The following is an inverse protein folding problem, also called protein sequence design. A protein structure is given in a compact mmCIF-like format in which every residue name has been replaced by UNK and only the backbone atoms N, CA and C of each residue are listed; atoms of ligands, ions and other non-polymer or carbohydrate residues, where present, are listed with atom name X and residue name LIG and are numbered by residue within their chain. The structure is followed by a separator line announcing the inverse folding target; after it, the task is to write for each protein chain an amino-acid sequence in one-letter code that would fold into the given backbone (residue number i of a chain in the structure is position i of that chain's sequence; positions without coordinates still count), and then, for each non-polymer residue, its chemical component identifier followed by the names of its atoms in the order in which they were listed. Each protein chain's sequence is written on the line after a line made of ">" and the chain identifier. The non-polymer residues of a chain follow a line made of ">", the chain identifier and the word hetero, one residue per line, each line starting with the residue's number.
data_IF_241882386580
#
_entry.id   IF_241882386580
#
_cell.length_a   1.000
_cell.length_b   1.000
_cell.length_c   1.000
_cell.angle_alpha   90.00
_cell.angle_beta   90.00
_cell.angle_gamma   90.00
#
_symmetry.space_group_name_H-M   'P 1'
#
loop_
_entity.id
_entity.type
_entity.pdbx_description
1 polymer ?
#
# COMPACT_ATOMS: atom_id res chain seq x y z
N UNK A 1 3.57 10.63 14.00
CA UNK A 1 3.50 11.11 12.67
C UNK A 1 1.82 11.59 12.97
N UNK A 2 1.41 12.98 12.00
CA UNK A 2 0.40 13.95 11.87
C UNK A 2 -0.44 13.31 12.13
N UNK A 3 -0.76 12.38 10.67
CA UNK A 3 -2.15 11.61 10.08
C UNK A 3 -2.40 10.76 11.28
N UNK A 4 -1.62 9.86 12.17
CA UNK A 4 -1.66 9.16 13.03
C UNK A 4 -2.55 10.06 14.46
N UNK A 5 -1.92 11.10 14.83
CA UNK A 5 -2.18 11.71 15.78
C UNK A 5 -3.46 12.06 15.90
N UNK A 6 -3.86 12.72 14.56
CA UNK A 6 -5.48 13.32 14.02
C UNK A 6 -6.59 12.04 14.27
N UNK A 7 -6.18 11.20 13.33
CA UNK A 7 -7.18 9.79 13.73
C UNK A 7 -7.16 9.51 15.39
N UNK A 8 -6.01 9.13 15.74
CA UNK A 8 -6.53 8.84 17.34
C UNK A 8 -7.25 9.95 18.23
N UNK A 9 -7.02 11.19 17.80
CA UNK A 9 -7.68 12.24 18.38
C UNK A 9 -8.93 12.10 18.07
N UNK A 10 -9.46 11.46 17.09
CA UNK A 10 -10.75 11.72 16.34
C UNK A 10 -11.23 10.17 16.88
N UNK A 11 -11.08 8.95 17.43
CA UNK A 11 -11.93 8.33 17.71
C UNK A 11 -11.43 7.02 16.51
N UNK A 12 -9.84 7.10 16.35
CA UNK A 12 -9.69 6.14 15.11
C UNK A 12 -9.96 6.21 13.68
N UNK A 13 -10.09 7.26 13.16
CA UNK A 13 -11.07 7.71 12.21
C UNK A 13 -10.94 6.95 10.71
N UNK A 14 -9.51 6.16 10.64
CA UNK A 14 -9.30 5.09 9.56
C UNK A 14 -9.25 4.08 10.08
N UNK A 15 -9.75 3.43 11.28
CA UNK A 15 -10.13 2.41 11.68
C UNK A 15 -11.01 1.57 10.49
N UNK A 16 -10.50 0.34 10.41
CA UNK A 16 -11.74 -0.79 9.13
C UNK A 16 -11.69 -0.01 7.81
N UNK A 17 -10.71 0.72 7.69
CA UNK A 17 -10.53 1.42 6.05
C UNK A 17 -9.31 0.36 5.68
N UNK A 18 -9.89 0.01 4.41
CA UNK A 18 -8.53 -0.24 3.24
C UNK A 18 -7.63 0.53 3.17
N UNK A 19 -6.50 -0.13 3.02
CA UNK A 19 -5.13 0.36 2.87
C UNK A 19 -4.33 -0.24 2.13
N UNK A 20 -3.35 0.27 1.28
CA UNK A 20 -2.50 -0.65 0.24
C UNK A 20 -1.19 0.80 0.40
N UNK A 21 0.15 0.28 0.91
CA UNK A 21 1.44 0.93 0.29
C UNK A 21 1.46 0.32 -0.68
N UNK A 22 2.20 1.05 -2.06
CA UNK A 22 3.29 0.76 -3.12
C UNK A 22 4.24 1.66 -3.27
N UNK A 23 5.34 1.44 -3.66
CA UNK A 23 6.40 2.19 -3.62
C UNK A 23 7.37 1.86 -5.10
N UNK A 24 7.49 3.29 -5.71
CA UNK A 24 8.25 3.26 -6.63
C UNK A 24 9.84 3.78 -6.16
N UNK A 25 10.92 2.71 -6.91
CA UNK A 25 12.10 3.12 -6.29
C UNK A 25 12.95 3.67 -7.78
N UNK A 26 14.07 3.88 -7.38
CA UNK A 26 15.01 4.24 -8.68
C UNK A 26 16.45 2.86 -8.17
N UNK A 27 16.16 2.81 -6.62
CA UNK A 27 17.19 1.42 -6.02
C UNK A 27 17.01 1.22 -5.30
N UNK A 28 17.46 1.19 -4.01
CA UNK A 28 17.16 0.02 -2.95
C UNK A 28 16.28 0.88 -1.87
N UNK A 29 16.38 0.39 -0.43
CA UNK A 29 15.48 1.01 0.36
C UNK A 29 13.86 1.15 -0.15
N UNK A 30 13.39 0.65 -0.86
CA UNK A 30 11.87 0.33 -1.21
C UNK A 30 11.08 -0.49 -0.13
N UNK A 31 11.90 -1.69 0.45
CA UNK A 31 11.02 -2.07 1.58
C UNK A 31 10.82 -1.32 2.87
N UNK A 32 11.85 -0.77 3.21
CA UNK A 32 12.04 0.08 4.63
C UNK A 32 10.80 1.28 4.45
N UNK A 33 10.70 1.90 3.47
CA UNK A 33 9.37 2.91 3.14
C UNK A 33 8.19 1.87 3.38
N UNK A 34 8.17 0.87 2.52
CA UNK A 34 6.67 -0.02 1.95
C UNK A 34 6.13 -0.62 3.84
N UNK A 35 7.41 -0.61 4.77
CA UNK A 35 7.06 -1.10 5.89
C UNK A 35 6.50 -0.17 6.83
N UNK A 36 7.15 1.08 6.79
CA UNK A 36 7.02 2.49 7.19
C UNK A 36 5.61 2.49 7.20
N UNK A 37 4.81 2.78 5.98
CA UNK A 37 3.77 3.12 5.85
C UNK A 37 2.57 2.03 6.29
N UNK A 38 3.31 0.92 5.85
CA UNK A 38 1.99 -0.82 6.24
C UNK A 38 2.52 -0.06 8.04
N UNK A 39 3.16 0.30 8.30
CA UNK A 39 3.28 0.33 10.07
C UNK A 39 2.02 1.37 10.43
N UNK A 40 1.89 2.34 9.59
CA UNK A 40 0.94 3.31 9.83
C UNK A 40 -0.38 2.72 9.49
N UNK A 41 -0.55 1.95 8.69
CA UNK A 41 -2.00 1.04 8.50
C UNK A 41 -2.53 0.43 9.74
N UNK A 42 -1.13 -0.37 10.37
CA UNK A 42 -1.65 -1.45 11.13
C UNK A 42 -1.88 -0.36 12.44
N UNK A 43 -1.48 0.47 12.90
CA UNK A 43 -1.85 1.38 14.40
C UNK A 43 -2.91 1.73 14.05
N UNK A 44 -3.26 1.95 12.61
CA UNK A 44 -4.45 2.79 12.99
C UNK A 44 -5.86 1.85 12.41
N UNK A 45 -5.46 0.57 12.46
CA UNK A 45 -6.22 -0.40 12.76
C UNK A 45 -7.02 -0.80 10.91
N UNK A 46 -6.24 -0.59 10.15
CA UNK A 46 -6.53 -0.29 8.52
C UNK A 46 -6.37 -2.33 8.12
N UNK A 47 -7.26 -2.24 7.03
CA UNK A 47 -6.99 -3.43 6.61
C UNK A 47 -6.33 -3.48 5.59
N UNK A 48 -5.21 -4.15 5.70
CA UNK A 48 -4.23 -4.22 4.69
C UNK A 48 -4.25 -5.37 3.33
N UNK A 49 -4.93 -5.50 2.04
CA UNK A 49 -4.69 -6.52 1.66
C UNK A 49 -3.22 -6.53 0.79
N UNK A 50 -3.02 -8.05 0.34
CA UNK A 50 -1.55 -8.28 -0.24
C UNK A 50 -1.99 -8.45 -1.77
N UNK A 51 -0.40 -8.88 -2.18
CA UNK A 51 -0.51 -9.13 -3.39
C UNK A 51 0.38 -10.05 -3.57
N UNK A 52 0.97 -10.67 -4.98
CA UNK A 52 1.58 -12.07 -5.17
C UNK A 52 3.19 -11.02 -5.24
N UNK A 53 3.54 -10.47 -4.59
CA UNK A 53 5.06 -10.17 -4.30
C UNK A 53 4.89 -8.67 -3.66
N UNK A 54 5.85 -7.86 -3.05
CA UNK A 54 5.90 -6.78 -2.20
C UNK A 54 5.74 -5.29 -3.56
N UNK A 55 4.99 -4.46 -2.67
CA UNK A 55 4.45 -3.33 -4.04
C UNK A 55 5.44 -2.53 -4.36
N UNK A 56 6.44 -3.21 -5.03
CA UNK A 56 7.21 -1.83 -5.13
C UNK A 56 7.58 -2.36 -6.79
N UNK A 57 7.65 -0.88 -7.15
CA UNK A 57 8.23 -0.71 -8.93
C UNK A 57 9.56 -0.27 -8.76
N UNK A 58 10.36 -0.34 -9.68
CA UNK A 58 11.98 0.09 -9.88
C UNK A 58 12.00 0.77 -12.02
N UNK A 59 12.40 2.01 -11.48
CA UNK A 59 13.05 2.84 -12.74
C UNK A 59 13.67 3.65 -12.26
N UNK A 60 14.55 3.54 -13.05
CA UNK A 60 15.98 4.78 -12.70
C UNK A 60 15.79 6.29 -13.31
N UNK A 61 15.27 6.13 -14.77
CA UNK A 61 14.58 7.44 -15.43
C UNK A 61 13.10 7.12 -15.35
N UNK A 62 12.40 8.54 -15.82
CA UNK A 62 10.89 8.69 -15.76
C UNK A 62 10.68 7.34 -16.86
N UNK A 63 9.62 6.73 -16.55
CA UNK A 63 8.89 6.29 -16.60
C UNK A 63 9.32 4.27 -17.19
N UNK A 64 10.28 4.54 -16.40
CA UNK A 64 11.10 2.87 -16.73
C UNK A 64 10.54 2.16 -15.58
N UNK A 65 9.72 2.70 -14.54
CA UNK A 65 8.66 1.97 -13.58
C UNK A 65 7.66 1.80 -14.21
N UNK A 66 6.94 2.16 -15.48
CA UNK A 66 5.64 1.51 -16.04
C UNK A 66 6.50 0.35 -16.54
N UNK A 67 7.92 0.19 -17.27
CA UNK A 67 8.06 -0.95 -18.02
C UNK A 67 9.00 -2.10 -16.99
N UNK A 68 8.94 -1.91 -15.54
CA UNK A 68 8.58 -2.99 -14.53
C UNK A 68 7.68 -4.10 -14.84
N UNK A 69 7.85 -5.05 -15.63
CA UNK A 69 6.72 -5.75 -15.77
C UNK A 69 5.84 -6.55 -14.57
N UNK A 70 7.38 -7.13 -13.58
CA UNK A 70 6.79 -7.63 -12.25
C UNK A 70 6.38 -6.45 -11.53
N UNK A 71 6.80 -5.66 -11.43
CA UNK A 71 6.34 -4.70 -10.76
C UNK A 71 4.75 -4.16 -11.20
N UNK A 72 4.43 -4.06 -12.45
CA UNK A 72 3.39 -3.74 -13.22
C UNK A 72 2.73 -4.86 -12.75
N UNK A 73 2.76 -6.27 -12.90
CA UNK A 73 1.88 -7.40 -12.62
C UNK A 73 1.72 -7.11 -10.99
N UNK A 74 2.11 -7.47 -10.26
CA UNK A 74 2.02 -6.80 -9.05
C UNK A 74 0.90 -5.93 -8.22
N UNK A 75 1.37 -4.82 -8.91
CA UNK A 75 0.09 -3.39 -8.41
C UNK A 75 -1.42 -4.25 -9.30
N UNK A 76 -0.86 -4.75 -10.53
CA UNK A 76 -2.83 -5.45 -10.77
C UNK A 76 -3.22 -6.69 -9.82
N UNK A 77 -2.69 -7.24 -9.41
CA UNK A 77 -2.64 -8.35 -8.19
C UNK A 77 -3.16 -7.99 -7.52
N UNK A 78 -2.68 -6.40 -6.64
CA UNK A 78 -2.86 -5.90 -5.76
C UNK A 78 -4.49 -5.28 -6.04
N UNK A 79 -4.13 -4.42 -7.12
CA UNK A 79 -5.77 -4.23 -7.55
C UNK A 79 -7.35 -4.94 -7.17
N UNK A 80 -6.42 -6.05 -7.94
CA UNK A 80 -7.89 -7.02 -7.93
C UNK A 80 -8.08 -7.60 -6.24
N UNK A 81 -6.96 -7.71 -5.82
CA UNK A 81 -7.41 -7.92 -4.30
C UNK A 81 -8.03 -7.13 -3.20
N UNK A 82 -7.97 -5.96 -3.85
CA UNK A 82 -8.43 -4.99 -3.06
C UNK A 82 -9.98 -4.27 -3.63
N UNK A 83 -10.30 -5.08 -4.67
CA UNK A 83 -11.61 -4.94 -5.39
C UNK A 83 -12.39 -5.77 -4.58
N UNK A 84 -11.69 -7.47 -4.32
CA UNK A 84 -12.46 -7.95 -4.02
C UNK A 84 -12.41 -7.88 -2.71
N UNK A 85 -11.64 -7.57 -1.73
CA UNK A 85 -11.73 -7.15 -0.26
C UNK A 85 -13.12 -6.07 -0.31
N UNK A 86 -12.91 -5.23 -0.91
CA UNK A 86 -14.10 -4.34 -0.80
C UNK A 86 -15.14 -4.63 -1.26
N UNK A 87 -15.74 -5.28 -1.97
CA UNK A 87 -16.49 -5.94 -1.97
C UNK A 87 -17.44 -6.63 -0.91
N UNK A 88 -16.49 -7.24 -0.67
CA UNK A 88 -16.99 -8.38 0.56
C UNK A 88 -17.20 -7.71 1.97
N UNK A 89 -16.29 -6.37 1.68
CA UNK A 89 -16.72 -5.13 3.14
C UNK A 89 -18.07 -4.74 2.87
N UNK A 90 -18.48 -4.63 1.70
CA UNK A 90 -19.79 -3.30 1.38
C UNK A 90 -20.59 -4.35 1.08
N UNK A 91 -20.68 -5.59 1.09
CA UNK A 91 -21.80 -6.72 0.39
C UNK A 91 -23.08 -6.64 1.32
#
# INVERSE_FOLDING_TARGET
>A
DRAGMVAKMNGDMFRRKVGAAVVAVRRGGAIHTFDTINHFFFISQMIVPGSNYWNVGVGMDRGEAEGDEEGITTMRVLGQNMAWLLKKIHA
#
